data_IF_733053759600
#
_entry.id   IF_733053759600
#
_cell.length_a   1.000
_cell.length_b   1.000
_cell.length_c   1.000
_cell.angle_alpha   90.00
_cell.angle_beta   90.00
_cell.angle_gamma   90.00
#
_symmetry.space_group_name_H-M   'P 1'
#
loop_
_entity.id
_entity.type
_entity.pdbx_description
1 polymer ?
#
# COMPACT_ATOMS: atom_id res chain seq x y z
N UNK A 1 -6.68 -36.74 11.33
CA UNK A 1 -7.45 -35.27 12.15
C UNK A 1 -6.60 -33.93 12.25
N UNK A 2 -7.10 -32.83 11.64
CA UNK A 2 -6.26 -31.41 11.66
C UNK A 2 -6.01 -31.01 13.69
N UNK A 3 -4.80 -30.45 13.87
CA UNK A 3 -4.66 -29.97 14.88
C UNK A 3 -5.94 -29.64 15.70
N UNK A 4 -6.37 -29.47 17.04
CA UNK A 4 -7.49 -28.82 17.49
C UNK A 4 -6.87 -27.42 17.52
N UNK A 5 -7.58 -26.42 18.20
CA UNK A 5 -7.22 -24.60 17.76
C UNK A 5 -6.25 -24.56 18.62
N UNK A 6 -6.40 -25.58 19.97
CA UNK A 6 -5.16 -24.58 20.58
C UNK A 6 -3.88 -25.12 20.01
N UNK A 7 -3.71 -26.19 20.29
CA UNK A 7 -2.00 -26.83 19.60
C UNK A 7 -2.04 -25.96 18.11
N UNK A 8 -2.98 -25.65 16.96
CA UNK A 8 -2.74 -24.80 16.37
C UNK A 8 -1.93 -23.33 16.77
N UNK A 9 -2.41 -22.75 17.60
CA UNK A 9 -1.98 -21.81 18.10
C UNK A 9 -0.67 -21.93 19.27
N UNK A 10 -0.17 -22.90 19.80
CA UNK A 10 0.66 -23.35 20.35
C UNK A 10 2.19 -23.75 19.42
N UNK A 11 1.97 -24.23 18.50
CA UNK A 11 2.59 -24.70 17.23
C UNK A 11 2.81 -22.70 16.28
N UNK A 12 1.53 -22.21 16.28
CA UNK A 12 1.83 -20.81 15.68
C UNK A 12 3.02 -20.20 16.48
N UNK A 13 2.56 -20.07 17.84
CA UNK A 13 3.74 -19.31 18.90
C UNK A 13 4.77 -19.92 19.03
N UNK A 14 5.08 -21.21 18.35
CA UNK A 14 6.40 -21.46 18.58
C UNK A 14 7.04 -21.49 17.33
N UNK A 15 6.11 -21.19 16.15
CA UNK A 15 7.00 -20.91 15.04
C UNK A 15 7.50 -19.02 15.79
N UNK A 16 6.39 -18.12 15.82
CA UNK A 16 7.33 -16.75 16.23
C UNK A 16 7.90 -16.94 16.96
N UNK A 17 8.07 -18.07 18.05
CA UNK A 17 9.64 -17.50 18.71
C UNK A 17 10.82 -17.79 18.08
N UNK A 18 10.27 -18.86 16.56
CA UNK A 18 11.93 -19.26 15.98
C UNK A 18 11.89 -18.31 14.61
N UNK A 19 11.03 -16.97 14.56
CA UNK A 19 11.09 -16.07 14.23
C UNK A 19 10.31 -16.52 12.35
N UNK A 20 9.37 -17.05 12.67
CA UNK A 20 8.47 -17.02 11.45
C UNK A 20 7.56 -15.78 11.52
N UNK A 21 7.33 -15.74 10.10
CA UNK A 21 6.55 -14.65 10.29
C UNK A 21 7.41 -13.03 10.45
N UNK A 22 8.96 -13.09 10.38
CA UNK A 22 9.49 -11.93 10.23
C UNK A 22 10.37 -12.12 9.29
N UNK A 23 10.95 -10.35 9.11
CA UNK A 23 11.49 -10.20 7.46
C UNK A 23 12.50 -11.19 7.10
N UNK A 24 13.33 -11.55 8.26
CA UNK A 24 14.41 -13.02 7.73
C UNK A 24 13.57 -14.50 7.35
N UNK A 25 12.03 -14.86 8.09
CA UNK A 25 11.76 -15.90 7.67
C UNK A 25 10.26 -15.27 7.87
N UNK A 26 9.96 -14.81 6.65
CA UNK A 26 8.86 -14.36 6.30
C UNK A 26 7.96 -15.77 5.73
N UNK A 27 6.09 -15.62 5.91
CA UNK A 27 5.50 -16.52 5.69
C UNK A 27 5.47 -17.11 3.97
N UNK A 28 5.17 -18.09 3.66
CA UNK A 28 4.88 -18.30 2.69
C UNK A 28 3.84 -18.17 2.19
N UNK A 29 3.40 -17.18 1.24
CA UNK A 29 2.23 -16.82 0.65
C UNK A 29 1.28 -18.13 -0.01
N UNK A 30 0.38 -18.45 0.04
CA UNK A 30 -0.08 -19.89 -0.76
C UNK A 30 0.74 -21.09 -0.66
N UNK A 31 1.75 -21.14 0.43
CA UNK A 31 2.98 -21.80 0.41
C UNK A 31 3.78 -22.27 -0.46
N UNK A 32 4.22 -21.49 -1.30
CA UNK A 32 4.71 -21.24 -2.34
C UNK A 32 6.59 -20.47 -1.74
N UNK A 33 7.40 -21.47 -2.17
CA UNK A 33 8.68 -21.11 -1.67
C UNK A 33 9.35 -20.86 -2.91
N UNK A 34 10.16 -19.55 -2.68
CA UNK A 34 10.62 -18.97 -4.13
C UNK A 34 12.32 -19.67 -5.00
N UNK A 35 12.56 -19.86 -3.25
CA UNK A 35 14.49 -20.75 -3.57
C UNK A 35 13.94 -22.12 -4.38
N UNK A 36 13.06 -22.68 -4.16
CA UNK A 36 12.87 -24.07 -4.08
C UNK A 36 11.84 -24.24 -5.63
N UNK A 37 11.10 -23.27 -5.95
CA UNK A 37 10.53 -23.36 -7.21
C UNK A 37 11.27 -22.76 -8.34
N UNK A 38 12.39 -21.74 -8.13
CA UNK A 38 13.43 -20.91 -8.81
C UNK A 38 14.52 -22.10 -8.90
N UNK A 39 15.10 -22.74 -8.17
CA UNK A 39 15.57 -24.06 -8.35
C UNK A 39 14.76 -25.27 -9.11
N UNK A 40 13.87 -25.65 -8.64
CA UNK A 40 13.46 -26.79 -9.65
C UNK A 40 12.88 -25.77 -10.93
N UNK A 41 12.82 -24.77 -11.28
CA UNK A 41 12.16 -24.42 -12.85
C UNK A 41 13.33 -24.35 -13.63
N UNK A 42 14.84 -23.69 -12.80
CA UNK A 42 16.13 -23.95 -13.70
C UNK A 42 16.73 -25.32 -14.08
N UNK A 43 16.65 -25.81 -12.65
CA UNK A 43 17.06 -27.51 -13.09
C UNK A 43 16.14 -28.38 -14.32
N UNK A 44 14.94 -28.17 -14.38
CA UNK A 44 13.85 -28.21 -15.45
C UNK A 44 14.08 -27.80 -16.77
N UNK A 45 14.80 -26.43 -16.87
CA UNK A 45 15.07 -25.93 -17.86
C UNK A 45 13.52 -24.92 -18.50
N UNK A 46 12.63 -24.90 -17.81
CA UNK A 46 10.97 -24.47 -17.62
C UNK A 46 11.09 -23.02 -17.34
N UNK A 47 10.00 -22.27 -17.81
CA UNK A 47 9.77 -21.22 -17.00
C UNK A 47 8.45 -21.42 -16.04
N UNK A 48 8.62 -20.30 -15.06
CA UNK A 48 7.62 -20.56 -14.22
C UNK A 48 6.54 -20.17 -14.44
N UNK A 49 5.48 -20.74 -14.06
CA UNK A 49 3.97 -19.64 -13.98
C UNK A 49 3.11 -20.40 -12.82
N UNK A 50 2.37 -19.53 -12.86
CA UNK A 50 2.36 -19.08 -11.18
C UNK A 50 0.14 -19.65 -11.35
N UNK A 51 0.44 -21.03 -10.96
CA UNK A 51 -0.77 -21.70 -10.92
C UNK A 51 -1.55 -21.03 -9.83
N UNK A 52 -1.24 -20.23 -8.79
CA UNK A 52 -2.28 -19.46 -7.92
C UNK A 52 -2.53 -17.66 -8.56
N UNK A 53 -1.96 -17.45 -9.46
CA UNK A 53 -2.31 -15.81 -10.04
C UNK A 53 -2.56 -16.16 -11.70
N UNK A 54 -3.16 -16.79 -12.12
CA UNK A 54 -3.18 -17.69 -13.44
C UNK A 54 -2.77 -16.19 -14.42
N UNK A 55 -2.58 -16.34 -15.51
CA UNK A 55 -2.29 -15.00 -16.98
C UNK A 55 -3.35 -15.18 -17.32
N UNK A 56 -4.70 -15.16 -16.87
CA UNK A 56 -5.95 -15.15 -17.52
C UNK A 56 -6.98 -13.86 -17.36
N UNK A 57 -8.51 -13.93 -17.31
CA UNK A 57 -9.38 -12.67 -16.92
C UNK A 57 -9.55 -13.00 -15.20
N UNK A 58 -9.32 -14.23 -15.00
CA UNK A 58 -9.64 -14.10 -13.48
C UNK A 58 -8.95 -13.28 -12.51
N UNK A 59 -7.52 -13.22 -12.74
CA UNK A 59 -6.44 -12.46 -12.47
C UNK A 59 -6.30 -10.85 -12.88
N UNK A 60 -7.04 -10.35 -13.88
CA UNK A 60 -7.79 -9.17 -14.15
C UNK A 60 -8.63 -8.47 -13.16
N UNK A 61 -9.04 -9.63 -13.14
CA UNK A 61 -10.86 -8.82 -12.08
C UNK A 61 -11.85 -8.79 -13.10
N UNK A 62 -13.44 -8.24 -12.57
CA UNK A 62 -14.45 -7.72 -13.52
C UNK A 62 -14.12 -6.04 -13.53
N UNK A 63 -15.30 -5.45 -14.20
CA UNK A 63 -15.53 -4.16 -14.01
C UNK A 63 -14.73 -3.19 -14.57
N UNK A 64 -13.15 -3.22 -14.37
CA UNK A 64 -12.25 -2.26 -14.53
C UNK A 64 -12.20 -2.37 -16.48
N UNK A 65 -12.34 -3.57 -16.54
CA UNK A 65 -12.01 -3.37 -18.75
C UNK A 65 -13.46 -3.93 -19.68
N UNK A 66 -13.97 -3.08 -20.05
CA UNK A 66 -14.96 -3.77 -20.99
C UNK A 66 -14.70 -5.04 -21.27
N UNK A 67 -15.73 -6.29 -21.61
CA UNK A 67 -15.41 -7.64 -22.14
C UNK A 67 -14.54 -7.78 -23.19
N UNK A 68 -15.28 -6.26 -24.48
CA UNK A 68 -14.59 -6.64 -25.64
C UNK A 68 -12.89 -6.13 -25.56
N UNK A 69 -13.08 -5.66 -24.28
CA UNK A 69 -11.04 -4.93 -24.73
C UNK A 69 -10.73 -6.20 -23.93
N UNK A 70 -11.56 -7.13 -22.83
CA UNK A 70 -10.67 -7.93 -21.83
C UNK A 70 -10.74 -9.30 -22.79
N UNK A 71 -10.89 -9.31 -24.14
CA UNK A 71 -11.15 -10.34 -25.02
C UNK A 71 -9.77 -10.54 -25.62
N UNK A 72 -9.05 -8.80 -25.50
CA UNK A 72 -7.94 -8.51 -26.18
C UNK A 72 -6.58 -8.96 -25.80
N UNK A 73 -6.56 -8.88 -24.26
CA UNK A 73 -5.85 -8.58 -23.04
C UNK A 73 -4.64 -9.98 -23.14
N UNK A 74 -3.36 -9.99 -23.82
CA UNK A 74 -2.35 -11.29 -23.94
C UNK A 74 -1.49 -11.16 -22.73
N UNK A 75 -0.93 -11.98 -22.11
CA UNK A 75 0.24 -12.09 -21.06
C UNK A 75 1.34 -12.50 -21.89
N UNK A 76 2.41 -11.60 -21.30
CA UNK A 76 3.32 -11.77 -22.31
C UNK A 76 4.75 -10.82 -21.06
N UNK A 77 5.67 -11.92 -20.87
CA UNK A 77 6.95 -11.91 -20.10
C UNK A 77 7.84 -10.49 -20.79
N UNK A 78 8.02 -9.72 -19.75
CA UNK A 78 9.20 -8.88 -20.28
C UNK A 78 10.14 -8.95 -21.57
N UNK A 79 10.73 -9.90 -21.72
CA UNK A 79 11.26 -10.44 -23.11
C UNK A 79 11.06 -10.10 -24.21
N UNK A 80 9.24 -10.39 -24.16
CA UNK A 80 8.29 -10.22 -25.45
C UNK A 80 7.61 -8.74 -25.45
N UNK A 81 7.88 -8.15 -24.77
CA UNK A 81 8.05 -6.61 -24.56
C UNK A 81 8.18 -5.69 -24.93
N UNK A 82 10.02 -5.99 -24.35
CA UNK A 82 11.16 -4.89 -24.87
C UNK A 82 12.57 -5.93 -24.43
N UNK A 83 13.41 -5.76 -25.84
CA UNK A 83 14.57 -6.70 -26.13
C UNK A 83 15.47 -6.57 -25.11
N UNK A 84 15.59 -5.49 -24.35
CA UNK A 84 16.37 -5.37 -23.18
C UNK A 84 16.07 -5.39 -22.02
N UNK A 85 14.79 -6.14 -21.73
CA UNK A 85 14.50 -6.03 -20.54
C UNK A 85 14.97 -6.25 -19.18
N UNK A 86 15.03 -5.33 -18.50
CA UNK A 86 15.95 -5.39 -16.94
C UNK A 86 14.70 -5.11 -15.73
N UNK A 87 15.30 -5.73 -14.87
CA UNK A 87 14.32 -5.36 -13.28
C UNK A 87 14.45 -4.23 -13.06
N UNK A 88 15.96 -4.05 -13.32
CA UNK A 88 15.69 -2.19 -12.53
C UNK A 88 16.95 -1.97 -13.46
N UNK A 89 16.88 -0.64 -13.74
CA UNK A 89 17.76 -0.17 -15.14
C UNK A 89 18.94 0.57 -14.35
N UNK A 90 18.55 1.89 -13.79
CA UNK A 90 19.27 2.56 -13.42
C UNK A 90 18.59 3.65 -11.53
N UNK A 91 18.77 2.36 -10.73
CA UNK A 91 17.99 2.55 -9.47
C UNK A 91 16.80 2.55 -9.25
N UNK A 92 16.06 2.68 -8.57
CA UNK A 92 14.84 3.37 -8.08
C UNK A 92 14.34 4.69 -7.78
N UNK A 93 13.40 5.12 -8.82
CA UNK A 93 12.75 6.67 -8.37
C UNK A 93 11.24 6.58 -8.43
N UNK A 94 10.50 7.04 -7.72
CA UNK A 94 9.22 7.62 -8.20
C UNK A 94 8.86 8.02 -9.39
N UNK A 95 10.09 8.25 -10.23
CA UNK A 95 10.25 9.07 -11.66
C UNK A 95 9.84 8.08 -12.65
N UNK A 96 10.26 6.35 -11.90
CA UNK A 96 10.68 5.30 -12.89
C UNK A 96 8.85 5.12 -13.40
N UNK A 97 7.87 5.36 -12.64
CA UNK A 97 7.00 5.05 -13.41
C UNK A 97 5.53 5.59 -13.10
N UNK A 98 4.60 5.24 -14.00
CA UNK A 98 3.15 6.46 -14.12
C UNK A 98 1.97 5.21 -13.94
N UNK A 99 1.53 5.80 -13.58
CA UNK A 99 -0.20 4.79 -13.47
C UNK A 99 -1.01 4.53 -14.62
N UNK A 100 -1.13 3.27 -14.91
CA UNK A 100 -2.23 2.32 -15.61
C UNK A 100 -3.62 3.35 -15.98
N UNK A 101 -4.63 2.23 -16.16
CA UNK A 101 -6.04 2.07 -16.14
C UNK A 101 -6.47 1.81 -14.75
N UNK A 102 -5.86 1.82 -13.78
CA UNK A 102 -6.39 0.70 -12.85
C UNK A 102 -6.57 1.84 -11.46
N UNK A 103 -7.09 2.04 -10.53
CA UNK A 103 -7.60 3.00 -9.55
C UNK A 103 -7.30 2.54 -8.58
N UNK A 104 -5.42 2.21 -8.86
CA UNK A 104 -4.52 2.33 -7.39
C UNK A 104 -3.72 3.30 -6.76
N UNK A 105 -4.71 4.70 -7.34
CA UNK A 105 -3.32 5.75 -6.98
C UNK A 105 -2.44 6.05 -5.49
N UNK A 106 -3.89 5.10 -4.60
CA UNK A 106 -3.20 5.23 -3.09
C UNK A 106 -2.46 4.38 -3.39
N UNK A 107 -1.99 3.30 -3.67
CA UNK A 107 -0.84 2.47 -3.89
C UNK A 107 0.51 2.72 -4.61
N UNK A 108 0.27 2.86 -5.41
CA UNK A 108 1.04 3.99 -6.51
C UNK A 108 2.00 5.01 -5.81
N UNK A 109 1.17 5.99 -5.27
CA UNK A 109 1.67 7.42 -3.97
C UNK A 109 2.32 6.58 -2.74
N UNK A 110 2.10 5.11 -2.43
CA UNK A 110 2.93 4.72 -1.45
C UNK A 110 4.39 4.26 -1.70
N UNK A 111 3.80 3.51 -2.91
CA UNK A 111 5.80 3.41 -3.65
C UNK A 111 6.12 4.58 -4.06
N UNK A 112 5.84 5.73 -4.43
CA UNK A 112 7.17 6.66 -4.35
C UNK A 112 7.07 7.31 -3.26
N UNK A 113 6.76 7.33 -1.67
CA UNK A 113 6.92 7.75 -0.50
C UNK A 113 7.93 6.73 -0.34
N UNK A 114 7.63 5.11 -0.85
CA UNK A 114 8.69 3.99 -0.38
C UNK A 114 10.21 4.15 -1.20
N UNK A 115 10.45 4.98 -2.28
CA UNK A 115 11.43 4.97 -2.94
C UNK A 115 12.33 5.83 -2.35
N UNK A 116 11.92 6.95 -1.44
CA UNK A 116 12.66 8.00 -0.54
C UNK A 116 13.54 6.67 0.38
N UNK A 117 13.17 5.43 1.19
CA UNK A 117 13.60 4.67 2.39
C UNK A 117 14.26 3.34 2.00
N UNK A 118 15.36 3.59 0.94
CA UNK A 118 16.29 2.44 0.68
C UNK A 118 16.03 1.29 1.21
N UNK A 119 16.35 1.26 3.03
CA UNK A 119 16.31 0.14 3.77
C UNK A 119 15.42 -0.33 3.90
N UNK A 120 13.78 0.23 3.58
CA UNK A 120 12.03 -0.36 3.53
C UNK A 120 12.05 -1.35 1.93
N UNK A 121 12.37 -0.12 1.35
CA UNK A 121 12.23 -0.72 -0.23
C UNK A 121 12.95 -2.27 -0.87
N UNK A 122 14.63 -2.25 0.02
CA UNK A 122 14.88 -3.76 -0.36
C UNK A 122 14.03 -4.63 0.42
N UNK A 123 13.30 -4.91 1.42
CA UNK A 123 12.79 -5.33 2.27
C UNK A 123 11.28 -5.97 1.81
N UNK A 124 11.11 -4.84 0.71
CA UNK A 124 9.09 -4.78 0.13
C UNK A 124 9.65 -5.59 -1.33
N UNK A 125 11.21 -5.26 -1.78
CA UNK A 125 11.69 -5.97 -3.32
C UNK A 125 13.00 -5.76 -3.48
N UNK A 126 12.93 -7.26 -2.96
CA UNK A 126 14.48 -7.94 -3.25
C UNK A 126 15.39 -7.65 -4.43
N UNK A 127 16.46 -7.14 -4.56
CA UNK A 127 17.15 -6.25 -5.53
C UNK A 127 17.89 -7.16 -6.23
N UNK A 128 18.21 -8.48 -5.70
CA UNK A 128 19.33 -9.14 -6.46
C UNK A 128 18.61 -10.06 -7.30
N UNK A 129 17.11 -10.02 -7.69
CA UNK A 129 16.69 -10.26 -8.90
C UNK A 129 17.20 -9.95 -10.61
N UNK A 130 17.02 -10.95 -11.40
CA UNK A 130 17.00 -10.22 -12.69
C UNK A 130 16.86 -11.25 -13.45
N UNK A 131 16.63 -10.45 -14.57
CA UNK A 131 15.23 -11.24 -15.78
C UNK A 131 16.22 -11.76 -16.99
N UNK A 132 17.88 -11.58 -17.08
CA UNK A 132 18.80 -12.26 -18.05
C UNK A 132 19.25 -13.75 -17.48
N UNK A 133 20.27 -12.86 -16.04
CA UNK A 133 20.48 -14.02 -15.27
C UNK A 133 20.36 -15.38 -14.58
N UNK A 134 20.51 -16.32 -14.33
CA UNK A 134 19.74 -17.36 -13.72
C UNK A 134 18.11 -16.99 -13.83
N UNK A 135 17.34 -16.77 -14.73
CA UNK A 135 16.42 -16.23 -15.07
C UNK A 135 15.48 -17.53 -15.49
N UNK A 136 14.15 -17.34 -15.22
CA UNK A 136 13.19 -19.02 -14.60
C UNK A 136 11.32 -18.17 -14.67
N UNK A 137 11.99 -16.96 -14.65
CA UNK A 137 10.24 -16.04 -15.19
C UNK A 137 9.75 -16.55 -13.77
N UNK A 138 10.54 -16.19 -12.66
CA UNK A 138 9.93 -15.74 -11.64
C UNK A 138 10.02 -14.84 -10.72
N UNK A 139 9.07 -14.13 -9.73
CA UNK A 139 9.84 -13.10 -8.73
C UNK A 139 9.71 -12.65 -7.70
N UNK A 140 9.75 -12.71 -6.74
CA UNK A 140 9.33 -12.27 -5.59
C UNK A 140 9.33 -10.99 -4.93
N UNK A 141 8.66 -10.71 -3.93
CA UNK A 141 8.30 -9.42 -2.98
C UNK A 141 7.86 -9.90 -1.90
N UNK A 142 7.86 -8.83 -0.86
CA UNK A 142 7.22 -9.15 1.06
C UNK A 142 6.30 -8.23 0.88
N UNK A 143 5.38 -8.40 1.19
CA UNK A 143 4.20 -7.53 1.97
C UNK A 143 4.10 -7.65 3.87
N UNK A 144 4.20 -6.89 4.52
CA UNK A 144 3.66 -6.84 6.09
C UNK A 144 2.11 -7.06 5.77
N UNK A 145 1.63 -8.49 6.31
CA UNK A 145 0.34 -8.80 6.36
C UNK A 145 -0.34 -9.10 7.96
N UNK A 146 -0.92 -8.10 8.39
CA UNK A 146 -1.24 -8.52 9.34
C UNK A 146 -0.75 -9.06 11.20
N UNK A 147 0.42 -8.41 10.96
CA UNK A 147 1.32 -8.92 12.03
C UNK A 147 2.65 -9.59 11.21
N UNK A 148 2.72 -10.29 10.75
CA UNK A 148 3.64 -10.76 9.56
C UNK A 148 4.04 -9.95 8.42
N UNK A 149 5.46 -10.63 8.02
CA UNK A 149 6.48 -10.69 6.50
C UNK A 149 5.42 -11.53 6.17
N UNK A 150 5.39 -11.34 4.91
CA UNK A 150 4.68 -12.69 3.85
C UNK A 150 5.63 -12.37 2.63
N UNK A 151 6.46 -13.60 2.18
CA UNK A 151 6.69 -13.29 0.80
C UNK A 151 5.89 -13.92 -0.89
N UNK A 152 5.35 -13.07 -1.22
CA UNK A 152 4.75 -13.27 -2.62
C UNK A 152 5.51 -13.24 -3.72
N UNK A 153 5.63 -14.71 -4.38
CA UNK A 153 6.08 -15.67 -5.15
C UNK A 153 4.95 -15.27 -6.49
N UNK A 154 5.44 -14.93 -7.35
CA UNK A 154 5.09 -14.44 -8.74
C UNK A 154 5.43 -15.05 -10.16
N UNK A 155 4.92 -15.32 -11.31
CA UNK A 155 5.74 -15.35 -12.70
C UNK A 155 5.75 -13.86 -13.26
N UNK A 156 6.73 -13.67 -14.09
CA UNK A 156 6.76 -12.75 -15.15
C UNK A 156 5.56 -12.48 -15.94
N UNK A 157 4.29 -12.82 -16.23
CA UNK A 157 3.36 -12.68 -17.35
C UNK A 157 2.74 -11.10 -16.99
N UNK A 158 2.77 -10.63 -17.88
CA UNK A 158 2.09 -8.94 -17.46
C UNK A 158 1.23 -8.84 -18.24
N UNK A 159 0.30 -8.51 -18.10
CA UNK A 159 -1.08 -8.10 -19.01
C UNK A 159 -1.08 -6.87 -19.70
N UNK A 160 -1.03 -6.97 -21.56
CA UNK A 160 -0.87 -6.26 -22.45
C UNK A 160 -1.82 -5.67 -23.26
N UNK A 161 -2.16 -4.98 -24.11
CA UNK A 161 -3.08 -4.71 -25.34
C UNK A 161 -1.92 -4.49 -26.22
N UNK A 162 -1.86 -4.87 -27.72
CA UNK A 162 -1.25 -4.09 -28.41
C UNK A 162 0.72 -4.76 -28.22
N UNK A 163 0.89 -5.00 -26.99
CA UNK A 163 2.34 -5.83 -26.84
C UNK A 163 2.72 -4.29 -25.83
N UNK A 164 2.10 -3.59 -25.48
CA UNK A 164 2.14 -2.20 -24.78
C UNK A 164 1.27 -3.18 -22.86
N UNK A 165 2.17 -2.60 -22.05
CA UNK A 165 1.28 -2.86 -20.61
C UNK A 165 -0.06 -2.03 -20.05
N UNK A 166 -0.93 -2.33 -19.64
CA UNK A 166 -2.18 -1.71 -19.66
C UNK A 166 -2.31 -0.93 -17.88
N UNK A 167 -1.61 -1.40 -16.82
CA UNK A 167 -1.39 -0.97 -15.43
C UNK A 167 -0.28 -0.58 -15.29
N UNK A 168 0.20 -0.19 -14.30
CA UNK A 168 1.93 0.56 -13.92
C UNK A 168 2.86 0.04 -15.05
N UNK A 169 3.25 0.78 -15.85
CA UNK A 169 4.56 0.96 -16.44
C UNK A 169 5.51 2.13 -16.06
N UNK A 170 6.92 1.25 -16.36
CA UNK A 170 7.73 2.17 -16.78
C UNK A 170 8.19 3.36 -17.72
N UNK A 171 8.62 4.95 -17.42
CA UNK A 171 9.13 5.41 -18.14
C UNK A 171 9.99 5.03 -19.07
N UNK A 172 11.02 4.41 -18.49
CA UNK A 172 11.93 3.62 -19.30
C UNK A 172 11.53 2.13 -19.62
N UNK A 173 11.15 1.89 -20.97
CA UNK A 173 10.16 0.68 -21.21
C UNK A 173 11.65 -0.84 -21.33
N UNK A 174 12.23 -0.58 -21.25
CA UNK A 174 13.15 -2.10 -20.20
C UNK A 174 12.99 -2.12 -18.80
N UNK A 175 12.51 -1.10 -18.08
CA UNK A 175 12.43 -1.66 -16.75
C UNK A 175 10.88 -2.38 -16.03
N UNK A 176 11.33 -2.63 -15.52
CA UNK A 176 9.85 -4.15 -15.08
C UNK A 176 9.72 -3.77 -13.41
N UNK A 177 10.53 -3.91 -12.70
CA UNK A 177 9.81 -3.80 -11.51
C UNK A 177 8.81 -2.96 -10.65
N UNK A 178 8.38 -2.12 -11.66
CA UNK A 178 7.03 -2.02 -11.07
C UNK A 178 5.82 -2.38 -11.00
N UNK A 179 5.67 -3.08 -12.63
CA UNK A 179 4.86 -3.74 -13.02
C UNK A 179 4.83 -5.02 -12.44
N UNK A 180 5.62 -5.60 -11.93
CA UNK A 180 6.35 -6.31 -11.34
C UNK A 180 5.28 -6.60 -9.81
N UNK A 181 6.04 -5.37 -9.06
CA UNK A 181 5.54 -5.08 -7.98
C UNK A 181 3.87 -5.10 -7.68
N UNK A 182 3.27 -4.38 -8.48
CA UNK A 182 2.18 -3.79 -8.62
C UNK A 182 1.30 -5.25 -8.84
N UNK A 183 1.78 -6.44 -9.74
CA UNK A 183 1.31 -7.69 -10.14
C UNK A 183 1.25 -8.70 -8.66
N UNK A 184 2.31 -8.48 -8.07
CA UNK A 184 2.62 -9.44 -6.85
C UNK A 184 1.18 -8.92 -5.28
N UNK A 185 1.41 -7.44 -5.71
CA UNK A 185 0.00 -6.71 -4.72
C UNK A 185 -1.18 -7.08 -5.28
N UNK A 186 -2.02 -7.14 -6.51
CA UNK A 186 -2.74 -7.60 -7.12
C UNK A 186 -3.21 -9.18 -6.54
N UNK A 187 -2.31 -9.83 -6.92
CA UNK A 187 -2.28 -11.21 -6.15
C UNK A 187 -2.55 -11.37 -4.83
N UNK A 188 -1.99 -10.70 -3.68
CA UNK A 188 -2.23 -10.63 -2.47
C UNK A 188 -3.82 -9.72 -1.91
N UNK A 189 -3.91 -8.91 -3.02
CA UNK A 189 -5.51 -8.52 -3.17
C UNK A 189 -6.84 -9.41 -3.67
N UNK A 190 -6.46 -10.19 -4.67
CA UNK A 190 -7.00 -11.28 -4.88
C UNK A 190 -6.71 -11.32 -6.41
N UNK A 191 -7.24 -10.32 -7.26
CA UNK A 191 -7.17 -9.44 -8.65
C UNK A 191 -6.76 -7.88 -8.78
N UNK A 192 -6.44 -7.43 -10.32
CA UNK A 192 -6.05 -6.12 -10.29
C UNK A 192 -7.34 -5.49 -10.35
N UNK A 193 -8.50 -5.79 -10.18
CA UNK A 193 -9.87 -5.21 -9.89
C UNK A 193 -9.33 -5.15 -7.96
N UNK A 194 -9.62 -5.84 -7.47
CA UNK A 194 -9.40 -5.83 -6.25
C UNK A 194 -8.27 -4.52 -5.40
N UNK A 195 -7.63 -4.38 -6.21
CA UNK A 195 -6.61 -2.85 -5.43
C UNK A 195 -7.07 -1.77 -5.88
N UNK A 196 -8.68 -1.67 -6.71
CA UNK A 196 -9.47 -0.50 -6.84
C UNK A 196 -9.94 0.05 -5.21
N UNK A 197 -9.54 1.36 -5.28
CA UNK A 197 -9.91 2.22 -4.01
C UNK A 197 -9.81 1.98 -2.57
N UNK A 198 -8.30 1.60 -2.37
CA UNK A 198 -7.92 1.82 -0.88
C UNK A 198 -7.38 3.35 -0.54
N UNK A 199 -6.41 3.23 0.40
CA UNK A 199 -5.96 4.39 0.84
C UNK A 199 -4.79 4.23 1.34
N UNK A 200 -3.82 5.46 1.01
CA UNK A 200 -2.09 5.43 1.36
C UNK A 200 -1.80 4.60 2.35
N UNK A 201 -2.37 4.81 3.51
CA UNK A 201 -2.61 4.18 5.03
C UNK A 201 -2.09 2.70 4.97
N UNK A 202 -2.74 2.51 4.12
CA UNK A 202 -3.03 0.31 4.18
C UNK A 202 -1.64 0.28 3.02
N UNK A 203 -1.49 0.81 1.96
CA UNK A 203 -0.11 0.27 1.38
C UNK A 203 1.24 0.88 2.29
N UNK A 204 1.49 1.74 2.51
CA UNK A 204 2.40 2.52 3.65
C UNK A 204 2.60 1.57 4.77
N UNK A 205 1.67 0.67 5.75
CA UNK A 205 1.45 -0.34 6.48
C UNK A 205 1.95 -1.53 5.68
N UNK A 206 1.16 -1.91 4.91
CA UNK A 206 2.06 -3.28 4.02
C UNK A 206 3.02 -3.35 3.85
N UNK A 207 3.93 -2.18 3.78
CA UNK A 207 5.18 -1.87 2.99
C UNK A 207 6.64 -1.67 4.24
N UNK A 208 5.97 -1.41 5.49
CA UNK A 208 6.65 -1.20 6.74
C UNK A 208 6.10 -1.87 7.91
N UNK A 209 5.05 -2.47 7.89
CA UNK A 209 4.70 -3.00 9.10
C UNK A 209 4.94 -2.59 10.37
N UNK A 210 5.03 -0.65 9.95
CA UNK A 210 4.95 0.37 10.79
C UNK A 210 3.74 0.84 11.94
N UNK A 211 4.09 1.69 12.57
CA UNK A 211 2.99 2.43 12.61
C UNK A 211 2.25 3.55 11.77
N UNK A 212 0.83 4.26 11.99
CA UNK A 212 0.27 4.67 11.06
C UNK A 212 -0.18 6.12 11.75
N UNK A 213 -0.10 6.92 11.48
CA UNK A 213 -0.98 8.35 11.87
C UNK A 213 -1.74 8.99 10.91
N UNK A 214 -3.05 9.31 10.96
CA UNK A 214 -3.78 10.57 9.60
C UNK A 214 -3.99 11.57 10.62
N UNK A 215 -3.33 13.15 9.93
CA UNK A 215 -3.94 14.12 10.39
C UNK A 215 -4.90 14.42 9.45
N UNK A 216 -5.79 14.85 10.01
CA UNK A 216 -6.78 15.32 9.58
C UNK A 216 -6.50 17.19 9.16
N UNK A 217 -6.35 17.89 8.20
CA UNK A 217 -5.67 19.07 7.49
C UNK A 217 -6.33 20.31 7.65
N UNK A 218 -7.86 19.84 7.70
CA UNK A 218 -8.92 21.06 8.82
C UNK A 218 -8.76 20.77 9.84
N UNK A 219 -8.03 20.52 10.89
CA UNK A 219 -7.68 20.23 12.03
C UNK A 219 -6.70 21.40 12.33
N UNK A 220 -7.27 23.04 12.37
CA UNK A 220 -5.91 24.15 12.94
C UNK A 220 -5.52 24.11 14.02
N UNK A 221 -6.00 23.14 15.35
CA UNK A 221 -5.41 23.46 16.56
C UNK A 221 -4.10 22.40 16.84
N UNK A 222 -3.82 21.30 15.59
CA UNK A 222 -2.31 21.29 15.99
C UNK A 222 -1.08 21.54 14.71
N UNK A 223 0.26 21.28 15.61
CA UNK A 223 1.08 22.03 15.21
C UNK A 223 1.45 21.12 13.84
N UNK A 224 0.97 21.34 12.64
CA UNK A 224 0.87 20.00 11.70
C UNK A 224 2.08 20.16 10.55
N UNK A 225 2.71 21.48 10.54
CA UNK A 225 3.90 21.83 9.88
C UNK A 225 5.56 21.15 10.45
N UNK A 226 5.14 21.40 12.16
CA UNK A 226 6.60 20.98 12.75
C UNK A 226 6.58 19.08 12.93
N UNK A 227 4.97 18.81 12.33
CA UNK A 227 5.17 16.87 12.46
C UNK A 227 5.50 16.96 11.10
N UNK A 228 4.98 17.53 9.84
CA UNK A 228 5.67 17.14 8.70
C UNK A 228 7.38 17.19 8.73
N UNK A 229 7.60 18.68 9.39
CA UNK A 229 9.48 18.77 9.15
C UNK A 229 9.73 17.93 9.71
N UNK A 230 9.59 17.22 11.05
CA UNK A 230 10.15 15.95 12.21
C UNK A 230 10.00 14.40 11.12
N UNK A 231 8.58 14.01 10.81
CA UNK A 231 8.85 13.07 9.60
C UNK A 231 9.48 12.65 8.47
N UNK A 232 9.55 14.49 7.68
CA UNK A 232 10.71 14.41 6.88
C UNK A 232 12.35 13.84 7.03
N UNK A 233 12.47 13.69 8.31
CA UNK A 233 13.70 14.21 8.87
C UNK A 233 13.76 12.16 9.60
N UNK A 234 12.54 11.59 9.67
CA UNK A 234 13.03 10.68 10.32
C UNK A 234 12.65 9.33 9.07
N UNK A 235 12.96 7.54 9.48
CA UNK A 235 12.39 7.02 8.00
C UNK A 235 11.13 6.74 8.30
N UNK A 236 10.21 7.98 7.66
CA UNK A 236 8.58 7.37 7.28
C UNK A 236 7.78 7.47 5.59
N UNK A 237 7.01 7.46 5.79
CA UNK A 237 6.63 7.15 4.52
C UNK A 237 5.07 8.13 4.76
N UNK A 238 5.39 9.35 3.39
CA UNK A 238 3.95 10.19 4.06
C UNK A 238 3.31 10.46 2.68
N UNK A 239 1.79 10.52 2.73
CA UNK A 239 1.26 10.27 1.25
C UNK A 239 0.29 11.32 2.15
N UNK A 240 -0.74 11.72 1.06
CA UNK A 240 -2.32 12.62 1.22
C UNK A 240 -3.26 12.65 0.06
N UNK A 241 -4.34 12.72 0.94
CA UNK A 241 -5.45 12.31 -0.35
C UNK A 241 -6.05 13.90 -0.82
N UNK A 242 -6.37 14.29 -1.97
CA UNK A 242 -7.72 15.62 -2.06
C UNK A 242 -9.37 14.37 -2.00
N UNK A 243 -9.74 15.07 -1.71
CA UNK A 243 -11.43 14.85 -2.11
C UNK A 243 -12.01 14.66 -2.47
N UNK A 244 -12.84 13.26 -2.57
CA UNK A 244 -13.77 12.94 -3.38
C UNK A 244 -14.78 13.70 -3.97
N UNK A 245 -14.98 13.50 -5.51
CA UNK A 245 -15.84 14.46 -6.06
C UNK A 245 -16.89 13.79 -6.18
N UNK A 246 -18.18 14.57 -6.95
CA UNK A 246 -19.28 13.88 -7.28
C UNK A 246 -19.45 12.46 -7.76
N UNK A 247 -18.53 11.99 -8.05
CA UNK A 247 -18.85 10.85 -8.84
C UNK A 247 -17.23 10.32 -8.18
N UNK A 248 -17.27 8.02 -8.35
CA UNK A 248 -16.00 7.98 -7.77
C UNK A 248 -14.86 8.12 -8.31
N UNK A 249 -14.96 8.56 -10.37
CA UNK A 249 -14.08 9.08 -10.61
C UNK A 249 -13.05 9.98 -9.94
N UNK A 250 -11.66 9.98 -10.52
CA UNK A 250 -10.56 10.75 -10.63
C UNK A 250 -11.12 11.98 -11.89
N UNK A 251 -11.10 13.20 -11.50
CA UNK A 251 -11.46 14.60 -12.22
C UNK A 251 -10.37 15.38 -11.88
N UNK A 252 -9.60 16.01 -12.87
CA UNK A 252 -8.27 17.11 -12.93
C UNK A 252 -9.53 18.40 -12.83
N UNK A 253 -9.12 19.01 -11.88
CA UNK A 253 -9.65 20.47 -11.35
C UNK A 253 -8.92 21.88 -12.09
N UNK A 254 -9.54 22.68 -12.81
CA UNK A 254 -8.52 23.84 -13.39
C UNK A 254 -7.59 24.20 -12.41
N UNK A 255 -7.06 24.31 -11.65
CA UNK A 255 -5.87 24.50 -10.56
C UNK A 255 -4.65 23.67 -10.86
N UNK A 256 -4.91 22.32 -11.85
CA UNK A 256 -4.10 21.11 -11.96
C UNK A 256 -4.32 20.11 -10.97
N UNK A 257 -5.26 20.17 -10.14
CA UNK A 257 -5.32 19.02 -9.00
C UNK A 257 -6.18 18.02 -9.20
N UNK A 258 -5.87 16.89 -9.06
CA UNK A 258 -6.84 15.82 -9.40
C UNK A 258 -8.07 15.24 -8.17
N UNK A 259 -9.17 15.32 -7.90
CA UNK A 259 -9.87 15.17 -6.85
C UNK A 259 -9.77 13.15 -6.64
N UNK A 260 -10.23 13.03 -5.94
CA UNK A 260 -10.14 11.67 -4.83
C UNK A 260 -8.97 11.02 -5.34
N UNK A 261 -8.12 11.30 -5.22
CA UNK A 261 -6.58 10.80 -5.89
C UNK A 261 -5.46 11.25 -4.81
N UNK A 262 -5.19 9.87 -4.28
CA UNK A 262 -3.41 9.85 -3.91
C UNK A 262 -2.46 10.40 -3.95
N UNK A 263 -1.45 11.25 -3.26
CA UNK A 263 -0.53 12.03 -4.18
C UNK A 263 0.39 11.72 -2.49
N UNK A 264 2.14 11.61 -3.10
CA UNK A 264 2.98 11.47 -2.26
C UNK A 264 3.62 12.58 -1.44
N UNK A 265 3.75 12.91 -0.47
CA UNK A 265 4.71 14.05 0.12
C UNK A 265 6.07 13.88 0.06
N UNK A 266 7.13 14.76 -0.56
CA UNK A 266 8.11 14.18 -1.59
C UNK A 266 9.24 15.27 -0.53
N UNK A 267 8.83 16.34 -0.21
CA UNK A 267 9.38 17.02 0.78
C UNK A 267 9.15 18.55 1.10
N UNK A 268 9.79 18.85 2.06
CA UNK A 268 9.31 20.20 2.45
C UNK A 268 10.60 20.96 2.95
N UNK A 269 10.16 22.38 2.73
CA UNK A 269 11.52 23.77 2.51
C UNK A 269 10.88 25.04 3.04
N UNK A 270 11.29 25.48 3.99
CA UNK A 270 11.33 26.69 4.33
C UNK A 270 12.34 27.69 3.75
N UNK A 271 11.81 28.74 3.30
CA UNK A 271 12.38 29.69 2.60
C UNK A 271 11.88 31.61 3.14
N UNK A 272 12.95 32.84 2.43
CA UNK A 272 12.78 33.64 2.71
C UNK A 272 12.22 34.48 0.76
N UNK A 273 10.89 34.18 0.95
CA UNK A 273 10.54 34.99 -0.09
C UNK A 273 9.91 36.36 0.09
N UNK A 274 10.47 38.05 -0.58
CA UNK A 274 9.93 39.47 -0.77
C UNK A 274 10.42 39.67 1.08
N UNK A 275 11.38 38.87 1.82
CA UNK A 275 11.40 39.27 3.27
C UNK A 275 10.84 38.59 4.36
N UNK A 276 9.94 37.47 3.78
CA UNK A 276 8.81 36.64 4.53
C UNK A 276 9.36 35.49 4.33
N UNK A 277 8.98 34.47 5.60
CA UNK A 277 9.61 33.41 5.75
C UNK A 277 8.09 32.69 4.90
N UNK A 278 8.11 32.15 3.75
CA UNK A 278 6.98 30.65 3.28
C UNK A 278 7.61 29.34 3.57
N UNK A 279 6.37 28.63 4.03
CA UNK A 279 6.57 27.08 3.76
C UNK A 279 5.88 26.53 2.73
N UNK A 280 6.78 25.61 2.15
CA UNK A 280 6.48 25.14 0.77
C UNK A 280 7.08 23.88 1.38
N UNK A 281 5.49 22.78 0.61
CA UNK A 281 5.30 21.43 0.54
C UNK A 281 5.58 21.23 -0.74
N UNK A 282 6.48 19.70 -1.16
CA UNK A 282 6.93 19.14 -2.52
C UNK A 282 5.43 17.80 -2.37
N UNK A 283 5.18 17.65 -3.51
CA UNK A 283 4.10 16.57 -3.55
C UNK A 283 4.23 15.76 -5.12
N UNK A 284 3.96 15.06 -5.12
CA UNK A 284 4.21 14.07 -6.24
C UNK A 284 2.80 13.20 -6.83
N UNK A 285 2.15 13.37 -7.67
CA UNK A 285 1.44 12.78 -8.80
C UNK A 285 1.63 11.63 -8.96
N UNK A 286 1.26 10.30 -8.95
CA UNK A 286 1.26 9.05 -9.35
C UNK A 286 1.05 8.94 -10.41
N UNK A 287 0.47 9.45 -11.31
CA UNK A 287 0.30 9.68 -12.94
C UNK A 287 1.86 9.99 -13.29
N UNK A 288 2.39 10.42 -12.36
CA UNK A 288 4.15 11.11 -13.23
C UNK A 288 3.68 12.03 -14.19
N UNK A 289 2.70 13.10 -14.45
CA UNK A 289 2.10 13.74 -15.04
C UNK A 289 1.20 14.75 -14.26
N UNK A 290 0.82 16.02 -14.72
CA UNK A 290 -0.24 16.92 -14.15
C UNK A 290 0.10 17.35 -12.83
N UNK A 291 0.10 18.61 -12.79
CA UNK A 291 0.88 19.13 -11.95
C UNK A 291 -0.01 20.49 -11.00
N UNK A 292 0.26 20.98 -9.81
CA UNK A 292 -0.40 22.49 -9.53
C UNK A 292 -0.14 23.51 -10.43
N UNK A 293 -0.97 23.95 -10.64
CA UNK A 293 -0.53 25.45 -11.90
C UNK A 293 -0.82 26.32 -10.74
N UNK A 294 -1.08 26.64 -9.28
CA UNK A 294 -0.56 27.88 -8.63
C UNK A 294 0.53 28.83 -8.36
N UNK A 295 0.18 29.26 -6.69
CA UNK A 295 1.67 29.70 -6.76
C UNK A 295 2.56 28.62 -6.40
N UNK A 296 3.84 28.91 -6.57
CA UNK A 296 4.93 27.89 -6.54
C UNK A 296 5.07 26.38 -7.51
N UNK A 297 4.09 26.58 -8.31
CA UNK A 297 4.15 25.56 -9.28
C UNK A 297 5.37 25.86 -9.91
N UNK A 298 5.88 24.83 -11.15
CA UNK A 298 6.91 24.97 -11.85
C UNK A 298 6.88 26.47 -12.57
N UNK A 299 5.83 26.22 -13.31
CA UNK A 299 6.23 28.14 -14.07
C UNK A 299 5.87 28.87 -13.06
N UNK A 300 5.58 28.98 -11.80
CA UNK A 300 5.05 30.18 -11.28
C UNK A 300 6.34 30.99 -10.68
N UNK A 301 5.82 32.38 -11.24
CA UNK A 301 6.67 33.72 -11.13
C UNK A 301 6.74 34.00 -9.49
N UNK A 302 6.72 33.24 -8.84
CA UNK A 302 7.03 33.30 -7.57
C UNK A 302 8.61 32.50 -7.25
N UNK A 303 8.77 31.94 -7.71
CA UNK A 303 10.09 31.55 -8.12
C UNK A 303 11.37 32.66 -8.17
N UNK A 304 11.06 33.78 -9.30
CA UNK A 304 11.91 34.93 -9.10
C UNK A 304 11.71 35.71 -7.67
N UNK A 305 10.90 35.26 -6.55
CA UNK A 305 11.14 36.16 -5.42
C UNK A 305 12.08 35.76 -4.26
N UNK A 306 12.67 34.49 -4.24
CA UNK A 306 13.56 33.87 -3.51
C UNK A 306 15.00 33.65 -4.05
N UNK A 307 15.97 33.50 -3.10
CA UNK A 307 17.67 33.41 -3.44
C UNK A 307 17.47 32.54 -4.69
N UNK A 308 18.65 32.65 -5.51
CA UNK A 308 18.74 31.99 -6.62
C UNK A 308 19.92 30.75 -6.27
N UNK A 309 20.10 30.47 -5.16
CA UNK A 309 19.97 29.21 -4.22
C UNK A 309 19.23 28.86 -4.05
N UNK A 310 18.08 28.92 -3.54
CA UNK A 310 16.98 28.41 -3.20
C UNK A 310 16.21 27.84 -4.55
N UNK A 311 16.30 28.61 -5.50
CA UNK A 311 15.30 28.69 -6.85
C UNK A 311 16.25 27.21 -7.19
N UNK A 312 17.80 27.15 -7.63
CA UNK A 312 18.01 26.55 -8.03
C UNK A 312 18.07 24.57 -7.38
N UNK A 313 17.78 24.87 -6.18
CA UNK A 313 17.75 23.37 -5.41
C UNK A 313 16.14 22.91 -5.41
N UNK A 314 15.56 24.28 -5.28
CA UNK A 314 13.93 23.68 -5.48
C UNK A 314 13.37 23.05 -6.59
N UNK A 315 13.38 24.39 -7.25
CA UNK A 315 12.88 24.55 -8.83
C UNK A 315 13.39 23.47 -10.09
N UNK A 316 12.26 22.39 -10.35
CA UNK A 316 12.52 21.75 -11.35
C UNK A 316 11.95 21.75 -12.38
N UNK A 317 11.81 22.53 -13.74
CA UNK A 317 11.09 22.43 -14.52
C UNK A 317 10.66 21.23 -15.51
N UNK A 318 9.76 20.76 -15.13
CA UNK A 318 9.26 19.14 -15.96
C UNK A 318 7.66 19.05 -15.65
N UNK A 319 7.24 18.11 -16.68
CA UNK A 319 6.00 17.61 -16.32
C UNK A 319 5.90 16.29 -15.88
N UNK A 320 6.62 15.93 -15.06
CA UNK A 320 7.14 14.87 -14.25
C UNK A 320 6.06 14.39 -12.65
N UNK A 321 5.10 15.71 -12.72
CA UNK A 321 3.83 14.84 -11.53
C UNK A 321 4.69 15.74 -10.01
N UNK A 322 5.73 15.86 -10.13
CA UNK A 322 6.46 16.33 -8.46
C UNK A 322 6.25 17.96 -9.30
N UNK A 323 5.69 19.01 -8.21
CA UNK A 323 5.48 20.08 -7.81
C UNK A 323 5.51 20.94 -6.24
N UNK A 324 6.05 21.94 -6.32
CA UNK A 324 5.87 22.38 -5.03
C UNK A 324 4.40 23.29 -4.84
N UNK A 325 4.14 23.81 -3.73
CA UNK A 325 2.86 24.16 -3.68
C UNK A 325 2.90 24.97 -1.90
N UNK A 326 2.59 26.01 -1.77
CA UNK A 326 2.76 26.79 -0.37
C UNK A 326 1.84 25.76 0.50
N UNK A 327 2.14 25.83 1.98
CA UNK A 327 1.63 25.08 2.88
C UNK A 327 0.02 25.09 3.49
N UNK A 328 0.03 26.21 2.98
CA UNK A 328 -1.78 26.97 3.49
C UNK A 328 -2.60 26.28 2.22
N UNK A 329 -2.03 26.32 0.61
CA UNK A 329 -2.71 25.67 0.00
C UNK A 329 -2.98 24.39 -0.19
N UNK A 330 -1.76 23.80 0.70
CA UNK A 330 -1.98 22.39 0.98
C UNK A 330 -2.84 21.81 1.63
N UNK A 331 -2.89 22.47 3.02
CA UNK A 331 -3.92 22.63 4.43
C UNK A 331 -5.41 22.88 3.49
N UNK A 332 -5.81 23.46 2.39
CA UNK A 332 -7.13 24.16 1.45
C UNK A 332 -7.51 23.05 0.90
N UNK A 333 -6.74 22.14 0.10
CA UNK A 333 -6.95 21.40 -1.33
C UNK A 333 -7.03 20.01 -0.72
N UNK A 334 -5.91 19.47 0.50
CA UNK A 334 -6.07 18.21 0.70
C UNK A 334 -6.57 17.54 1.84
N UNK A 335 -6.86 16.40 2.18
CA UNK A 335 -8.63 16.21 3.03
C UNK A 335 -7.13 15.86 4.51
N UNK A 336 -6.23 14.77 3.78
CA UNK A 336 -5.76 14.25 5.25
C UNK A 336 -4.41 14.21 4.83
N UNK A 337 -3.58 13.57 5.66
CA UNK A 337 -2.35 13.49 5.49
C UNK A 337 -1.72 11.81 6.41
N UNK A 338 -1.44 11.36 5.59
CA UNK A 338 -0.72 9.69 6.27
C UNK A 338 0.82 10.07 6.53
N UNK A 339 0.98 9.35 7.43
CA UNK A 339 2.22 9.40 8.18
C UNK A 339 2.64 7.91 8.72
N UNK A 340 3.68 6.92 8.09
CA UNK A 340 3.77 5.53 8.91
C UNK A 340 5.06 5.50 8.88
N UNK A 341 5.89 4.97 9.99
CA UNK A 341 7.08 4.68 10.42
C UNK A 341 7.12 3.71 11.02
N UNK A 342 8.66 2.96 11.01
CA UNK A 342 9.10 2.02 11.58
C UNK A 342 8.99 2.40 13.34
N UNK A 343 8.63 3.68 13.55
CA UNK A 343 8.80 4.19 15.11
C UNK A 343 8.01 5.43 14.96
N UNK A 344 7.77 5.44 15.96
CA UNK A 344 6.81 7.08 16.14
C UNK A 344 7.62 8.57 16.49
N UNK A 345 8.53 8.63 16.44
CA UNK A 345 9.52 9.26 16.99
C UNK A 345 9.37 10.86 16.22
N UNK A 346 9.19 10.72 14.64
CA UNK A 346 8.46 12.17 14.27
C UNK A 346 7.47 12.95 15.22
N UNK A 347 6.69 12.17 16.29
CA UNK A 347 5.69 12.86 16.93
C UNK A 347 6.38 13.79 17.92
N UNK A 348 7.27 13.08 18.86
CA UNK A 348 7.33 14.19 19.86
C UNK A 348 8.84 15.18 20.00
N UNK A 349 9.64 14.34 18.88
CA UNK A 349 10.86 14.63 18.42
C UNK A 349 12.11 14.23 19.94
N UNK A 350 11.49 13.79 20.89
CA UNK A 350 12.64 12.92 22.04
C UNK A 350 12.61 12.00 21.78
N UNK A 351 13.42 10.96 21.12
CA UNK A 351 13.67 9.59 21.34
C UNK A 351 14.93 9.36 21.70
N UNK A 352 14.45 9.13 23.27
CA UNK A 352 15.10 8.06 24.51
C UNK A 352 13.94 6.76 24.52
N UNK A 353 12.71 6.88 24.06
CA UNK A 353 11.67 5.87 24.48
C UNK A 353 11.62 4.63 23.53
N UNK A 354 12.19 3.57 24.16
CA UNK A 354 11.80 2.49 23.23
C UNK A 354 10.02 1.95 23.25
N UNK A 355 9.53 2.42 22.35
CA UNK A 355 8.28 1.59 22.43
C UNK A 355 8.38 0.09 21.92
N UNK A 356 7.87 -0.65 23.12
CA UNK A 356 7.78 -1.91 23.09
C UNK A 356 6.55 -2.57 22.35
N UNK A 357 6.05 -2.71 20.77
CA UNK A 357 5.27 -2.97 20.49
C UNK A 357 4.81 -4.68 20.79
N UNK A 358 3.66 -4.62 21.01
CA UNK A 358 3.16 -6.02 21.68
C UNK A 358 1.97 -6.37 20.37
N UNK A 359 2.05 -7.88 19.92
CA UNK A 359 1.06 -7.54 18.38
C UNK A 359 0.51 -8.75 19.65
N UNK A 360 -0.61 -8.48 19.50
CA UNK A 360 -2.01 -9.32 19.76
C UNK A 360 -2.48 -9.60 19.00
N UNK A 361 -2.55 -11.22 18.41
CA UNK A 361 -3.57 -11.73 17.60
C UNK A 361 -4.84 -12.02 17.96
N UNK A 362 -5.74 -11.10 17.07
CA UNK A 362 -7.44 -10.90 17.17
C UNK A 362 -8.36 -12.23 16.77
N UNK A 363 -9.09 -12.14 16.31
CA UNK A 363 -10.24 -13.29 15.80
C UNK A 363 -9.82 -12.77 14.31
N UNK A 364 -9.99 -14.07 13.57
CA UNK A 364 -10.58 -14.05 11.90
C UNK A 364 -12.20 -13.88 12.03
N UNK A 365 -12.08 -13.01 11.14
CA UNK A 365 -13.53 -13.20 10.97
C UNK A 365 -13.75 -12.77 9.02
N UNK A 366 -15.08 -13.32 9.03
CA UNK A 366 -14.81 -13.44 7.37
C UNK A 366 -15.72 -12.26 6.90
N UNK A 367 -15.73 -11.91 5.43
CA UNK A 367 -16.71 -10.63 4.87
C UNK A 367 -18.18 -10.69 5.56
N UNK A 368 -18.99 -11.95 5.63
CA UNK A 368 -20.21 -11.98 5.91
C UNK A 368 -20.53 -11.80 7.48
N UNK A 369 -19.56 -11.63 8.69
CA UNK A 369 -19.54 -11.41 9.70
C UNK A 369 -19.34 -10.35 9.82
N UNK A 370 -18.54 -9.77 9.09
CA UNK A 370 -18.03 -8.10 9.24
C UNK A 370 -19.45 -7.43 8.91
N UNK A 371 -20.04 -8.44 7.52
CA UNK A 371 -21.09 -7.45 6.99
C UNK A 371 -22.23 -7.65 7.79
N UNK A 372 -22.49 -8.64 8.51
CA UNK A 372 -23.51 -8.50 9.77
C UNK A 372 -23.48 -7.81 11.00
N UNK A 373 -21.99 -8.16 10.82
CA UNK A 373 -21.69 -6.80 12.62
C UNK A 373 -21.79 -5.44 12.22
N UNK A 374 -21.75 -5.25 11.15
CA UNK A 374 -21.96 -3.77 10.44
C UNK A 374 -23.25 -3.31 10.26
N UNK A 375 -24.28 -4.58 9.75
CA UNK A 375 -25.62 -4.14 9.95
C UNK A 375 -26.28 -4.43 11.00
N UNK A 376 -25.23 -5.07 12.36
CA UNK A 376 -26.08 -5.16 13.36
C UNK A 376 -25.96 -4.08 14.60
N UNK A 377 -24.58 -3.25 14.27
CA UNK A 377 -23.98 -2.29 14.91
C UNK A 377 -23.94 -1.45 14.02
N UNK A 378 -23.45 -1.24 13.44
CA UNK A 378 -23.43 0.34 12.52
C UNK A 378 -24.98 1.37 12.10
N UNK A 379 -24.94 2.42 12.34
CA UNK A 379 -26.07 3.15 11.90
C UNK A 379 -26.47 2.41 10.35
N UNK A 380 -27.38 3.08 9.84
CA UNK A 380 -27.83 3.05 8.23
C UNK A 380 -27.24 3.45 7.25
N UNK A 381 -26.13 4.54 7.53
CA UNK A 381 -25.06 5.40 6.90
C UNK A 381 -23.47 4.47 6.84
N UNK A 382 -24.16 3.10 7.68
CA UNK A 382 -22.52 2.39 7.26
C UNK A 382 -21.31 2.89 8.39
N UNK A 383 -22.04 3.95 9.05
CA UNK A 383 -20.77 4.01 10.18
C UNK A 383 -21.58 3.48 11.91
N UNK A 384 -20.16 3.30 12.62
CA UNK A 384 -20.37 2.52 13.98
C UNK A 384 -19.57 3.59 14.86
N UNK A 385 -20.28 4.44 15.80
CA UNK A 385 -19.95 5.12 16.95
C UNK A 385 -18.98 4.01 17.71
N UNK A 386 -18.15 4.70 18.19
CA UNK A 386 -16.84 3.60 19.38
C UNK A 386 -17.28 3.10 20.44
N UNK A 387 -18.35 3.47 21.18
CA UNK A 387 -19.21 2.43 22.14
C UNK A 387 -19.89 1.41 21.34
N UNK A 388 -20.38 1.51 20.65
CA UNK A 388 -20.87 -0.23 19.67
C UNK A 388 -19.76 -0.49 19.14
N UNK A 389 -18.77 -0.57 18.61
CA UNK A 389 -17.51 -1.32 18.42
C UNK A 389 -16.96 -1.60 19.68
N UNK A 390 -16.62 -1.21 20.31
CA UNK A 390 -16.24 -1.69 22.06
C UNK A 390 -17.45 -2.63 22.37
N UNK A 391 -18.39 -2.36 22.65
CA UNK A 391 -19.52 -3.44 23.28
C UNK A 391 -19.25 -4.47 22.22
N UNK A 392 -19.59 -4.34 21.02
CA UNK A 392 -19.03 -5.38 19.31
C UNK A 392 -17.90 -6.30 20.24
N UNK A 393 -16.80 -5.54 20.00
CA UNK A 393 -15.91 -6.26 19.90
C UNK A 393 -15.40 -6.94 21.23
N UNK A 394 -15.98 -6.56 23.17
CA UNK A 394 -16.03 -7.40 23.97
C UNK A 394 -16.89 -8.45 23.53
N UNK A 395 -18.20 -8.88 22.74
CA UNK A 395 -19.14 -9.53 22.97
C UNK A 395 -18.30 -10.29 22.07
N UNK A 396 -18.34 -10.00 21.16
CA UNK A 396 -17.05 -10.89 20.11
C UNK A 396 -15.72 -11.89 20.68
N UNK A 397 -15.38 -11.01 21.49
CA UNK A 397 -13.71 -12.08 22.11
C UNK A 397 -14.86 -13.37 23.16
N UNK A 398 -16.00 -12.35 23.90
CA UNK A 398 -16.51 -13.40 24.68
C UNK A 398 -17.14 -14.65 24.05
N UNK A 399 -18.18 -14.24 22.60
CA UNK A 399 -18.34 -15.71 21.66
C UNK A 399 -17.42 -15.88 21.46
N UNK A 400 -16.46 -16.05 20.99
CA UNK A 400 -15.07 -16.55 20.91
C UNK A 400 -14.45 -17.57 22.01
N UNK A 401 -14.64 -16.98 23.19
CA UNK A 401 -14.25 -17.89 24.06
C UNK A 401 -15.05 -18.90 24.51
N UNK A 402 -16.54 -18.44 24.32
CA UNK A 402 -17.21 -19.43 24.89
C UNK A 402 -17.17 -20.75 23.37
N UNK A 403 -17.04 -20.48 22.00
CA UNK A 403 -17.30 -21.84 21.03
C UNK A 403 -15.85 -21.76 21.32
N UNK A 404 -14.71 -21.58 22.12
CA UNK A 404 -13.03 -22.14 22.20
C UNK A 404 -13.67 -23.20 23.21
N UNK A 405 -14.32 -22.90 24.05
CA UNK A 405 -14.63 -23.91 25.20
C UNK A 405 -15.67 -24.96 25.28
N UNK A 406 -16.78 -24.65 24.57
CA UNK A 406 -17.82 -25.86 24.13
C UNK A 406 -17.55 -26.37 22.66
N UNK A 407 -16.64 -25.77 21.64
CA UNK A 407 -16.46 -26.62 20.59
C UNK A 407 -15.85 -27.73 20.42
N UNK A 408 -16.11 -28.86 19.50
CA UNK A 408 -15.19 -29.61 19.33
C UNK A 408 -14.48 -29.35 18.52
N UNK A 409 -14.39 -28.30 17.90
CA UNK A 409 -13.34 -27.74 17.01
C UNK A 409 -13.82 -27.69 15.20
N UNK A 410 -15.22 -28.10 15.39
CA UNK A 410 -15.91 -27.62 13.90
C UNK A 410 -17.26 -27.23 14.54
N UNK A 411 -17.89 -27.43 15.34
CA UNK A 411 -18.99 -27.00 15.87
C UNK A 411 -19.65 -26.86 17.30
N UNK A 412 -20.66 -26.43 17.81
CA UNK A 412 -21.15 -26.05 19.58
C UNK A 412 -21.80 -27.23 19.39
N UNK A 413 -22.33 -27.83 20.28
CA UNK A 413 -23.50 -28.41 20.83
C UNK A 413 -23.68 -28.03 22.04
N UNK A 414 -25.19 -27.07 22.23
CA UNK A 414 -25.29 -26.91 23.19
C UNK A 414 -26.66 -27.52 23.69
N UNK A 415 -26.80 -27.80 25.33
CA UNK A 415 -28.20 -28.15 25.57
C UNK A 415 -29.13 -26.35 25.77
N UNK A 416 -30.40 -26.84 25.82
CA UNK A 416 -31.28 -25.77 25.73
C UNK A 416 -31.46 -24.72 26.62
N UNK A 417 -30.47 -25.34 27.83
CA UNK A 417 -30.65 -24.19 28.95
C UNK A 417 -28.89 -23.39 28.55
N UNK A 418 -28.22 -24.22 27.61
CA UNK A 418 -26.90 -22.90 27.50
C UNK A 418 -27.04 -22.19 26.62
N UNK A 419 -27.98 -22.65 25.57
CA UNK A 419 -28.15 -22.06 24.39
C UNK A 419 -28.87 -20.85 24.86
N UNK A 420 -30.09 -20.81 25.62
CA UNK A 420 -30.78 -19.93 26.55
C UNK A 420 -29.96 -19.01 26.82
N UNK A 421 -28.89 -19.57 27.97
CA UNK A 421 -28.38 -18.41 28.91
C UNK A 421 -26.95 -17.49 27.63
N UNK A 422 -26.75 -17.92 26.51
CA UNK A 422 -25.63 -17.58 25.74
C UNK A 422 -26.76 -16.24 24.81
N UNK A 423 -27.93 -16.65 24.50
CA UNK A 423 -28.85 -16.02 23.37
C UNK A 423 -29.07 -14.31 24.27
N UNK A 424 -29.97 -15.01 25.79
CA UNK A 424 -30.85 -14.38 26.43
C UNK A 424 -29.88 -12.86 27.78
N UNK A 425 -28.38 -12.75 27.41
CA UNK A 425 -28.11 -12.05 27.99
C UNK A 425 -26.84 -11.34 26.60
N UNK A 426 -27.91 -9.76 27.03
CA UNK A 426 -27.53 -8.53 26.31
C UNK A 426 -25.96 -8.20 26.63
#
# INVERSE_FOLDING_TARGET
MPPPGACLNIMEARHKQMGYGSISNPEKFFNQDFKNLKQYCLTKGVRYLDDMFPPDAKSVGQGILKPSVLGHVKWLRPAQIAPDAEFVVDGVSRFDFGQGVLGNCWFLASIGALTFQNHIFEQVVPLDQKIKENYCGIFHFRFWRFGRWVDVVIDDKLPTINGRLIFVHSKDPNEFWPALLEKAYAKVCGSYTDMTSGTPSEAMMDFTGGVHMCVQLSDTSSDVWGLICRAGKSNTLMGCGTPQGETSANTVLPNGLVQGHAYTVTGVKELISQGKVVKLIRLWNPWGKGEWEGDWSDWSPMWNTVSSQDNQKCLSVADDGEFWMAFEDFCKFYTDLDICGLKPDFIDGKSSAQWKTSVYEGMKVSDDMLSLMALRYGASSGHMALEYFINLMIRLDCMKKMFKQLSDGKSINLKESEWMYVSMYT
#
